data_IF_693654738065
#
_entry.id   IF_693654738065
#
_cell.length_a   1.000
_cell.length_b   1.000
_cell.length_c   1.000
_cell.angle_alpha   90.00
_cell.angle_beta   90.00
_cell.angle_gamma   90.00
#
_symmetry.space_group_name_H-M   'P 1'
#
loop_
_entity.id
_entity.type
_entity.pdbx_description
1 polymer ?
#
# COMPACT_ATOMS: atom_id res chain seq x y z
N UNK A 1 -33.72 -24.12 -9.23
CA UNK A 1 -33.70 -22.55 -9.08
C UNK A 1 -32.49 -21.70 -9.63
N UNK A 2 -33.31 -20.31 -9.90
CA UNK A 2 -32.83 -19.44 -10.52
C UNK A 2 -31.71 -18.71 -10.09
N UNK A 3 -30.78 -19.31 -11.00
CA UNK A 3 -29.72 -18.40 -10.42
C UNK A 3 -29.80 -17.20 -9.98
N UNK A 4 -29.87 -16.15 -9.27
CA UNK A 4 -29.96 -15.06 -8.44
C UNK A 4 -28.70 -14.22 -9.20
N UNK A 5 -29.27 -13.94 -10.27
CA UNK A 5 -28.11 -12.63 -10.93
C UNK A 5 -28.50 -11.03 -10.10
N UNK A 6 -27.68 -11.05 -8.95
CA UNK A 6 -27.37 -10.25 -7.40
C UNK A 6 -26.75 -9.12 -8.16
N UNK A 7 -25.43 -9.38 -9.55
CA UNK A 7 -24.93 -8.32 -10.14
C UNK A 7 -26.11 -6.95 -10.63
N UNK A 8 -27.02 -7.42 -11.11
CA UNK A 8 -27.89 -6.22 -11.24
C UNK A 8 -28.49 -4.74 -10.14
N UNK A 9 -27.80 -5.29 -9.07
CA UNK A 9 -28.08 -4.27 -8.07
C UNK A 9 -26.89 -3.35 -7.98
N UNK A 10 -25.32 -3.77 -8.78
CA UNK A 10 -24.09 -2.96 -8.74
C UNK A 10 -24.15 -2.01 -9.59
N UNK A 11 -24.12 -0.69 -9.88
CA UNK A 11 -23.47 0.48 -10.65
C UNK A 11 -22.26 0.32 -10.32
N UNK A 12 -21.78 0.13 -12.20
CA UNK A 12 -20.72 -0.02 -12.48
C UNK A 12 -19.75 1.71 -11.97
N UNK A 13 -18.12 1.47 -11.36
CA UNK A 13 -17.40 2.72 -11.09
C UNK A 13 -16.81 2.90 -12.49
N UNK A 14 -16.76 3.99 -13.34
CA UNK A 14 -15.63 4.13 -14.28
C UNK A 14 -14.71 5.14 -14.33
N UNK A 15 -13.75 5.01 -14.71
CA UNK A 15 -12.23 5.83 -14.48
C UNK A 15 -13.01 7.27 -15.74
N UNK A 16 -12.89 8.22 -15.02
CA UNK A 16 -12.97 9.90 -15.49
C UNK A 16 -11.85 9.71 -16.74
N UNK A 17 -11.21 9.60 -16.97
CA UNK A 17 -10.17 10.05 -17.50
C UNK A 17 -9.37 8.53 -18.35
N UNK A 18 -9.09 8.53 -19.55
CA UNK A 18 -8.66 7.33 -20.42
C UNK A 18 -7.40 7.29 -20.01
N UNK A 19 -6.57 7.66 -19.62
CA UNK A 19 -5.35 7.60 -18.95
C UNK A 19 -5.39 5.90 -17.63
N UNK A 20 -6.57 6.40 -17.11
CA UNK A 20 -7.31 5.22 -16.12
C UNK A 20 -7.79 4.02 -16.39
N UNK A 21 -8.37 4.09 -17.64
CA UNK A 21 -8.90 2.93 -18.12
C UNK A 21 -8.18 1.62 -18.05
N UNK A 22 -8.44 0.81 -17.32
CA UNK A 22 -8.47 -0.86 -17.37
C UNK A 22 -7.52 -1.48 -15.92
N UNK A 23 -7.74 0.44 -15.29
CA UNK A 23 -6.62 0.22 -13.82
C UNK A 23 -7.57 -0.20 -12.77
N UNK A 24 -6.57 -0.75 -11.87
CA UNK A 24 -7.32 -1.38 -10.83
C UNK A 24 -7.61 -0.14 -9.50
N UNK A 25 -8.99 0.08 -9.48
CA UNK A 25 -9.19 0.97 -8.38
C UNK A 25 -8.13 1.12 -7.33
N UNK A 26 -7.73 -0.03 -6.74
CA UNK A 26 -7.28 -0.08 -5.25
C UNK A 26 -5.66 -0.04 -5.39
N UNK A 27 -5.16 -0.41 -6.66
CA UNK A 27 -3.48 -0.16 -6.25
C UNK A 27 -3.13 0.19 -7.66
N UNK A 28 -3.51 0.60 -8.75
CA UNK A 28 -3.16 1.12 -10.10
C UNK A 28 -2.91 0.25 -11.24
N UNK A 29 -2.40 -1.20 -10.53
CA UNK A 29 -2.19 -2.31 -11.44
C UNK A 29 -3.60 -2.54 -12.66
N UNK A 30 -3.02 -3.01 -13.58
CA UNK A 30 -4.18 -3.45 -14.56
C UNK A 30 -5.20 -4.31 -13.95
N UNK A 31 -6.19 -4.16 -14.36
CA UNK A 31 -7.51 -4.65 -13.92
C UNK A 31 -7.46 -5.97 -15.06
N UNK A 32 -8.33 -7.14 -13.80
CA UNK A 32 -8.37 -8.44 -14.99
C UNK A 32 -10.28 -8.23 -14.73
N UNK A 33 -10.61 -8.48 -13.94
CA UNK A 33 -11.99 -8.61 -13.12
C UNK A 33 -12.68 -6.95 -12.53
N UNK A 34 -14.05 -7.94 -12.18
CA UNK A 34 -14.88 -7.11 -11.53
C UNK A 34 -15.02 -7.09 -10.09
N UNK A 35 -14.62 -6.29 -8.96
CA UNK A 35 -14.69 -6.61 -7.55
C UNK A 35 -15.79 -6.07 -7.30
N UNK A 36 -17.04 -6.54 -6.59
CA UNK A 36 -18.36 -6.25 -6.20
C UNK A 36 -17.95 -5.33 -5.09
N UNK A 37 -18.90 -4.29 -4.08
CA UNK A 37 -18.89 -3.73 -2.68
C UNK A 37 -20.06 -2.85 -2.51
N UNK A 38 -20.64 -3.77 -1.45
CA UNK A 38 -20.58 -4.83 -0.96
C UNK A 38 -20.32 -6.06 -1.82
N UNK A 39 -19.25 -7.17 -1.83
CA UNK A 39 -19.09 -8.73 -2.02
C UNK A 39 -20.36 -9.18 -2.44
N UNK A 40 -21.04 -9.40 -3.19
CA UNK A 40 -22.09 -10.67 -3.77
C UNK A 40 -22.60 -11.27 -2.81
N UNK A 41 -21.67 -12.34 -2.37
CA UNK A 41 -21.64 -13.69 -1.60
C UNK A 41 -22.35 -13.08 0.01
N UNK A 42 -22.41 -11.49 0.07
CA UNK A 42 -22.79 -10.60 0.99
C UNK A 42 -23.93 -9.96 1.23
N UNK A 43 -24.48 -10.57 -0.33
CA UNK A 43 -25.44 -9.10 -0.47
C UNK A 43 -26.58 -9.04 0.31
N UNK A 44 -26.98 -10.09 0.92
CA UNK A 44 -27.93 -10.09 1.94
C UNK A 44 -27.95 -9.83 3.71
N UNK A 45 -26.61 -9.65 4.18
CA UNK A 45 -26.54 -8.72 5.14
C UNK A 45 -26.79 -7.19 4.76
N UNK A 46 -26.19 -6.96 3.64
CA UNK A 46 -26.88 -5.58 3.00
C UNK A 46 -28.47 -4.83 3.24
N UNK A 47 -28.72 -5.90 2.28
CA UNK A 47 -30.38 -5.49 1.43
C UNK A 47 -31.22 -5.72 2.36
N UNK A 48 -31.08 -6.97 3.00
CA UNK A 48 -32.60 -7.67 4.35
C UNK A 48 -32.43 -6.79 5.49
N UNK A 49 -31.10 -6.06 5.62
CA UNK A 49 -30.53 -5.55 7.00
C UNK A 49 -31.04 -3.48 6.61
N UNK A 50 -31.15 -3.46 5.50
CA UNK A 50 -31.53 -1.76 5.25
C UNK A 50 -30.12 -1.04 5.51
N UNK A 51 -29.09 -1.33 5.62
CA UNK A 51 -27.81 -1.02 5.70
C UNK A 51 -27.25 0.06 4.45
N UNK A 52 -26.65 1.21 4.00
CA UNK A 52 -26.06 1.37 3.43
C UNK A 52 -25.10 1.02 3.29
N UNK A 53 -24.93 0.75 2.01
CA UNK A 53 -24.09 0.52 0.99
C UNK A 53 -23.13 1.12 -0.12
N UNK A 54 -22.47 1.14 -1.06
CA UNK A 54 -22.23 1.75 -1.95
C UNK A 54 -23.06 1.06 -2.86
N UNK A 55 -23.10 -0.20 -3.14
CA UNK A 55 -23.54 -0.87 -4.07
C UNK A 55 -22.91 -0.62 -5.69
N UNK A 56 -21.63 -0.98 -5.79
CA UNK A 56 -20.57 -0.59 -6.91
C UNK A 56 -19.83 -1.87 -7.09
N UNK A 57 -19.80 -2.01 -8.85
CA UNK A 57 -18.86 -3.01 -9.67
C UNK A 57 -17.52 -1.81 -9.88
N UNK A 58 -16.16 -2.26 -9.29
CA UNK A 58 -14.89 -1.36 -9.40
C UNK A 58 -13.87 -2.81 -10.01
N UNK A 59 -12.96 -1.47 -10.87
CA UNK A 59 -11.94 -2.87 -11.84
C UNK A 59 -11.04 -2.97 -10.66
N UNK A 60 -10.75 -4.09 -10.82
CA UNK A 60 -9.74 -4.59 -9.37
C UNK A 60 -8.68 -6.11 -10.42
N UNK A 61 -7.53 -5.37 -9.84
CA UNK A 61 -7.02 -7.06 -10.44
C UNK A 61 -6.79 -8.43 -10.00
N UNK A 62 -6.30 -9.47 -9.99
CA UNK A 62 -6.49 -10.49 -9.88
C UNK A 62 -6.59 -10.42 -7.96
N UNK A 63 -4.86 -10.03 -7.78
CA UNK A 63 -4.47 -10.09 -6.43
C UNK A 63 -5.07 -9.19 -5.75
N UNK A 64 -5.74 -8.07 -5.81
CA UNK A 64 -6.42 -6.97 -5.26
C UNK A 64 -8.03 -7.81 -4.91
N UNK A 65 -8.13 -8.39 -5.61
CA UNK A 65 -10.07 -9.22 -5.33
C UNK A 65 -9.97 -10.48 -4.51
N UNK A 66 -8.26 -11.15 -4.56
CA UNK A 66 -8.64 -12.88 -3.59
C UNK A 66 -7.38 -12.04 -2.50
N UNK A 67 -7.10 -10.91 -2.12
CA UNK A 67 -6.57 -10.64 -0.94
C UNK A 67 -7.99 -9.61 -0.59
N UNK A 68 -8.90 -9.43 -0.72
CA UNK A 68 -10.38 -9.00 -0.68
C UNK A 68 -11.63 -9.77 -0.33
N UNK A 69 -11.10 -11.35 -0.58
CA UNK A 69 -12.35 -11.99 -1.18
C UNK A 69 -13.22 -12.51 0.25
N UNK A 70 -12.69 -12.26 1.37
CA UNK A 70 -13.53 -12.41 2.47
C UNK A 70 -13.83 -11.36 3.65
N UNK A 71 -13.39 -9.89 2.43
CA UNK A 71 -14.08 -8.63 3.38
C UNK A 71 -15.42 -8.14 3.12
N UNK A 72 -15.91 -8.39 4.13
CA UNK A 72 -17.34 -7.69 4.31
C UNK A 72 -17.46 -5.82 4.22
N UNK A 73 -16.90 -5.47 3.62
CA UNK A 73 -16.34 -3.75 3.55
C UNK A 73 -17.90 -3.37 2.81
N UNK A 74 -18.98 -2.14 3.13
CA UNK A 74 -20.15 -1.86 2.63
C UNK A 74 -19.46 -0.72 1.52
N UNK A 75 -18.51 -0.22 1.66
CA UNK A 75 -17.81 1.15 0.85
C UNK A 75 -16.39 0.83 0.69
N UNK A 76 -16.54 1.58 -0.35
CA UNK A 76 -14.85 1.80 -1.19
C UNK A 76 -13.66 1.99 -0.12
N UNK A 77 -13.57 2.95 0.62
CA UNK A 77 -12.54 3.22 1.31
C UNK A 77 -12.21 2.45 2.60
N UNK A 78 -13.32 1.81 3.38
CA UNK A 78 -12.69 0.85 4.45
C UNK A 78 -11.85 -0.51 3.30
N UNK A 79 -12.52 -0.71 2.47
CA UNK A 79 -12.15 -2.01 1.62
C UNK A 79 -10.37 -1.57 1.25
N UNK A 80 -9.93 -0.27 0.77
CA UNK A 80 -8.97 0.41 0.06
C UNK A 80 -7.86 0.45 1.43
N UNK A 81 -8.31 0.77 2.61
CA UNK A 81 -7.56 0.34 3.64
C UNK A 81 -7.29 -0.61 3.84
N UNK A 82 -8.12 -1.41 4.29
CA UNK A 82 -7.97 -2.77 4.42
C UNK A 82 -7.11 -3.99 3.42
N UNK A 83 -7.01 -3.54 2.23
CA UNK A 83 -6.15 -3.77 1.02
C UNK A 83 -4.82 -3.46 1.10
N UNK A 84 -4.60 -1.97 1.45
CA UNK A 84 -3.26 -2.05 1.92
C UNK A 84 -2.10 -2.11 2.74
N UNK A 85 -3.41 -2.75 4.10
CA UNK A 85 -2.79 -3.54 5.22
C UNK A 85 -2.31 -4.79 4.43
N UNK A 86 -3.13 -5.67 3.78
CA UNK A 86 -3.31 -6.97 3.46
C UNK A 86 -1.79 -7.11 2.26
N UNK A 87 -1.73 -5.80 1.78
CA UNK A 87 -0.93 -6.29 0.54
C UNK A 87 0.52 -6.00 1.06
N UNK A 88 0.45 -4.83 1.88
CA UNK A 88 1.87 -4.43 2.61
C UNK A 88 2.43 -5.66 3.85
N UNK A 89 1.61 -6.31 4.52
CA UNK A 89 2.06 -7.94 4.91
C UNK A 89 2.01 -8.95 3.92
N UNK A 90 1.81 -8.94 2.99
CA UNK A 90 1.90 -10.42 2.04
C UNK A 90 3.40 -9.70 1.38
N UNK A 91 4.01 -8.39 1.46
CA UNK A 91 5.27 -8.08 0.66
C UNK A 91 6.20 -7.49 1.90
N UNK A 92 5.83 -7.52 2.93
CA UNK A 92 6.60 -6.78 3.93
C UNK A 92 7.94 -7.42 3.74
N UNK A 93 8.52 -8.66 3.57
CA UNK A 93 10.38 -9.19 3.27
C UNK A 93 10.62 -8.08 1.77
N UNK A 94 9.90 -7.74 1.07
CA UNK A 94 10.15 -7.37 -0.37
C UNK A 94 10.61 -5.99 0.09
N UNK A 95 9.38 -5.03 0.52
CA UNK A 95 9.71 -3.79 1.43
C UNK A 95 11.01 -3.69 1.89
N UNK A 96 11.31 -4.57 3.14
CA UNK A 96 12.26 -4.60 3.76
C UNK A 96 13.90 -4.52 2.56
N UNK A 97 13.76 -5.38 1.98
CA UNK A 97 14.74 -5.61 0.97
C UNK A 97 15.06 -4.06 0.06
N UNK A 98 14.28 -3.78 -0.52
CA UNK A 98 14.00 -2.23 -1.19
C UNK A 98 14.45 -0.86 -0.41
N UNK A 99 14.07 -1.10 1.01
CA UNK A 99 14.34 0.01 1.65
C UNK A 99 16.11 -0.44 2.28
N UNK A 100 16.62 -1.35 2.08
CA UNK A 100 17.91 -1.38 3.36
C UNK A 100 19.01 -1.73 2.25
N UNK A 101 18.67 -2.20 1.18
CA UNK A 101 19.77 -2.61 0.18
C UNK A 101 20.06 -1.68 -0.76
N UNK A 102 20.81 -1.34 -1.29
CA UNK A 102 21.47 -0.19 -2.11
C UNK A 102 21.88 -1.45 -3.20
N UNK A 103 22.49 -0.71 -4.59
CA UNK A 103 22.38 -1.40 -5.43
C UNK A 103 24.01 -2.09 -5.57
N UNK A 104 24.57 -0.75 -5.08
CA UNK A 104 26.46 -0.87 -4.90
C UNK A 104 26.25 -2.30 -3.67
N UNK A 105 25.43 -2.37 -2.67
CA UNK A 105 25.80 -3.66 -1.61
C UNK A 105 25.36 -4.74 -2.22
N UNK A 106 24.53 -4.98 -3.07
CA UNK A 106 23.78 -5.68 -3.65
C UNK A 106 25.27 -6.44 -4.53
N UNK A 107 25.77 -5.31 -5.36
CA UNK A 107 27.07 -5.87 -6.42
C UNK A 107 28.22 -6.27 -5.59
N UNK A 108 28.35 -6.63 -4.39
CA UNK A 108 29.62 -6.17 -3.40
C UNK A 108 29.17 -8.22 -3.34
N UNK A 109 28.18 -8.50 -3.22
CA UNK A 109 27.54 -9.95 -3.08
C UNK A 109 27.35 -10.86 -3.67
N UNK A 110 27.52 -12.78 -3.12
CA UNK A 110 27.43 -13.70 -3.96
C UNK A 110 26.64 -13.99 -5.22
N UNK A 111 27.02 -14.20 -6.14
CA UNK A 111 25.71 -14.36 -7.75
C UNK A 111 24.57 -15.22 -7.27
N UNK A 112 24.49 -15.74 -6.11
CA UNK A 112 23.27 -16.14 -5.87
C UNK A 112 22.54 -15.68 -4.94
N UNK A 113 23.04 -14.71 -4.14
CA UNK A 113 22.37 -14.06 -3.40
C UNK A 113 21.80 -12.89 -3.98
N UNK A 114 22.82 -12.04 -5.03
CA UNK A 114 22.23 -11.10 -5.90
C UNK A 114 21.19 -11.58 -6.75
N UNK A 115 20.67 -12.58 -7.31
CA UNK A 115 19.14 -13.16 -8.23
C UNK A 115 18.26 -12.74 -7.36
N UNK A 116 18.61 -13.48 -5.75
CA UNK A 116 17.58 -13.14 -4.81
C UNK A 116 17.37 -11.73 -4.41
N UNK A 117 18.28 -10.62 -4.06
CA UNK A 117 18.10 -8.97 -4.13
C UNK A 117 17.50 -8.38 -4.75
N UNK A 118 17.83 -8.92 -6.22
CA UNK A 118 17.27 -7.90 -7.13
C UNK A 118 16.16 -8.14 -7.08
N UNK A 119 15.63 -9.61 -6.87
CA UNK A 119 14.09 -9.73 -7.01
C UNK A 119 13.58 -9.08 -6.02
N UNK A 120 13.86 -8.72 -5.03
CA UNK A 120 13.18 -8.41 -3.93
C UNK A 120 13.36 -6.82 -4.07
N UNK A 121 14.08 -6.36 -4.45
CA UNK A 121 14.49 -4.72 -4.47
C UNK A 121 12.96 -4.67 -5.63
N UNK A 122 12.87 -5.50 -6.78
CA UNK A 122 12.09 -4.97 -8.12
C UNK A 122 10.72 -5.17 -7.40
N UNK A 123 10.05 -6.38 -6.24
CA UNK A 123 8.81 -6.04 -5.92
C UNK A 123 8.93 -5.15 -4.93
N UNK A 124 9.86 -4.83 -4.05
CA UNK A 124 9.68 -4.09 -3.10
C UNK A 124 9.39 -2.41 -3.28
N UNK A 125 9.71 -2.26 -4.61
CA UNK A 125 9.73 -1.00 -5.34
C UNK A 125 8.35 -1.13 -5.60
N UNK A 126 7.98 -2.17 -6.37
CA UNK A 126 6.25 -1.81 -6.98
C UNK A 126 5.19 -2.12 -6.09
N UNK A 127 5.69 -2.93 -4.88
CA UNK A 127 4.30 -2.87 -4.01
C UNK A 127 4.78 -1.39 -3.66
N UNK A 128 5.65 -1.23 -3.20
CA UNK A 128 5.63 0.84 -2.20
C UNK A 128 4.66 1.53 -3.22
N UNK A 129 4.65 1.28 -4.50
CA UNK A 129 4.52 2.68 -5.87
C UNK A 129 2.87 1.86 -5.77
N UNK A 130 1.93 0.71 -5.41
CA UNK A 130 1.23 0.28 -5.14
C UNK A 130 0.31 0.66 -3.93
N UNK A 131 0.55 0.71 -2.91
CA UNK A 131 0.75 1.17 -1.32
C UNK A 131 0.40 2.37 -1.58
N UNK A 132 1.45 3.42 -2.61
CA UNK A 132 1.51 4.51 -2.68
C UNK A 132 0.25 5.04 -3.82
N UNK A 133 -0.38 4.78 -4.14
CA UNK A 133 -1.01 4.66 -5.26
C UNK A 133 -2.38 5.25 -4.56
N UNK A 134 -3.32 6.57 -5.00
CA UNK A 134 -4.32 6.97 -4.66
C UNK A 134 -5.25 6.97 -4.76
N UNK A 135 -5.87 6.51 -6.22
CA UNK A 135 -6.85 6.34 -6.84
C UNK A 135 -6.79 6.98 -7.90
N UNK A 136 -7.63 7.10 -9.01
CA UNK A 136 -8.22 7.74 -9.61
C UNK A 136 -9.24 8.75 -9.86
N UNK A 137 -9.73 9.74 -10.87
CA UNK A 137 -11.33 10.51 -10.89
C UNK A 137 -11.98 9.20 -11.27
N UNK A 138 -13.13 8.86 -10.54
CA UNK A 138 -14.28 8.03 -11.37
C UNK A 138 -15.51 8.39 -11.48
N UNK A 139 -16.41 7.93 -11.58
CA UNK A 139 -17.46 8.44 -11.85
C UNK A 139 -18.85 7.27 -11.43
N UNK A 140 -20.04 7.38 -10.75
CA UNK A 140 -21.05 6.50 -10.51
C UNK A 140 -22.03 6.93 -10.23
N UNK A 141 -22.81 6.96 -11.81
CA UNK A 141 -24.69 6.86 -11.78
C UNK A 141 -24.41 8.71 -12.12
N UNK A 142 -23.85 8.83 -12.98
CA UNK A 142 -23.42 10.41 -13.33
C UNK A 142 -22.66 11.05 -12.14
N UNK A 143 -22.54 10.73 -11.08
CA UNK A 143 -21.86 11.15 -9.89
C UNK A 143 -20.46 11.16 -10.21
N UNK A 144 -19.41 12.29 -10.21
CA UNK A 144 -17.86 12.39 -10.46
C UNK A 144 -17.29 12.16 -9.17
N UNK A 145 -16.38 11.60 -8.46
CA UNK A 145 -15.75 11.73 -7.34
C UNK A 145 -14.13 12.28 -7.71
N UNK A 146 -14.06 13.56 -7.43
CA UNK A 146 -12.77 13.84 -7.58
C UNK A 146 -11.24 12.93 -6.42
N UNK A 147 -10.38 12.24 -7.14
CA UNK A 147 -9.32 11.75 -6.06
C UNK A 147 -8.56 13.04 -5.26
N UNK A 148 -8.30 13.16 -4.07
CA UNK A 148 -7.50 13.92 -4.01
C UNK A 148 -5.86 13.34 -4.56
N UNK A 149 -5.06 14.19 -4.95
CA UNK A 149 -3.12 13.83 -5.26
C UNK A 149 -3.06 13.76 -4.14
N UNK A 150 -2.19 12.77 -4.04
CA UNK A 150 -1.51 12.45 -2.96
C UNK A 150 -0.10 13.49 -2.72
N UNK A 151 -0.30 14.34 -0.81
CA UNK A 151 0.67 15.03 -0.75
C UNK A 151 1.80 14.27 -0.66
N UNK A 152 2.69 14.93 -1.05
CA UNK A 152 4.40 14.65 -1.04
C UNK A 152 5.03 14.18 0.42
N UNK A 153 4.59 12.81 0.61
CA UNK A 153 5.80 12.93 2.12
C UNK A 153 6.73 13.04 2.07
N UNK A 154 7.12 13.80 3.30
CA UNK A 154 8.39 14.03 3.06
C UNK A 154 9.57 13.37 4.72
N UNK A 155 9.82 12.77 4.19
CA UNK A 155 10.62 12.43 5.68
C UNK A 155 11.82 13.32 6.27
N UNK A 156 11.44 13.43 7.50
CA UNK A 156 13.03 14.50 8.16
C UNK A 156 13.37 13.67 8.85
N UNK A 157 15.22 14.22 8.55
CA UNK A 157 16.24 13.52 9.74
C UNK A 157 16.94 14.65 10.44
N UNK A 158 16.33 15.62 11.35
CA UNK A 158 16.35 16.40 11.91
C UNK A 158 16.23 18.12 10.65
N UNK A 159 17.23 18.75 10.64
CA UNK A 159 17.32 19.88 9.49
C UNK A 159 17.27 19.19 8.23
N UNK A 160 17.40 18.01 7.99
CA UNK A 160 17.48 17.78 6.43
C UNK A 160 16.06 16.45 6.02
N UNK A 161 15.97 17.09 4.90
CA UNK A 161 13.93 16.52 3.90
C UNK A 161 14.66 15.63 3.42
N UNK A 162 14.10 14.90 3.25
CA UNK A 162 14.24 13.33 1.92
C UNK A 162 12.66 13.65 1.67
N UNK A 163 13.17 12.82 -0.13
CA UNK A 163 12.06 12.46 -0.52
C UNK A 163 11.16 11.17 -0.87
N UNK A 164 12.47 9.89 0.30
CA UNK A 164 11.80 8.88 0.45
C UNK A 164 12.21 8.51 1.57
N UNK A 165 12.06 7.40 2.13
CA UNK A 165 12.19 6.61 3.48
C UNK A 165 13.59 5.73 3.38
N UNK A 166 13.91 5.26 2.15
CA UNK A 166 14.90 4.76 1.99
C UNK A 166 16.04 6.08 1.47
N UNK A 167 15.68 7.33 1.50
CA UNK A 167 16.78 8.19 1.52
C UNK A 167 17.11 8.66 2.51
N UNK A 168 16.48 8.94 3.60
CA UNK A 168 16.66 9.24 5.34
C UNK A 168 16.63 8.34 5.49
N UNK A 169 16.58 6.79 5.79
CA UNK A 169 17.51 5.74 6.52
C UNK A 169 18.79 5.39 6.04
N UNK A 170 19.14 5.70 4.66
CA UNK A 170 20.37 5.45 4.48
C UNK A 170 21.23 6.44 4.91
N UNK A 171 20.78 8.25 4.72
CA UNK A 171 21.33 8.55 5.30
C UNK A 171 21.83 9.49 6.93
N UNK A 172 20.52 8.69 7.82
CA UNK A 172 20.54 8.85 9.57
C UNK A 172 21.17 7.52 9.25
N UNK A 173 21.45 6.39 8.87
CA UNK A 173 22.30 5.32 9.40
C UNK A 173 23.72 5.57 9.32
N UNK A 174 24.26 6.19 7.82
CA UNK A 174 25.80 6.50 7.40
C UNK A 174 25.95 7.94 8.54
N UNK A 175 24.56 8.68 8.77
CA UNK A 175 25.50 9.98 10.10
C UNK A 175 25.86 9.24 11.43
N UNK A 176 24.56 9.00 11.86
CA UNK A 176 24.84 8.07 13.15
C UNK A 176 25.11 6.73 13.28
N UNK A 177 25.74 6.51 12.55
CA UNK A 177 26.21 5.02 12.50
C UNK A 177 25.61 3.85 13.40
N UNK A 178 24.21 4.14 13.32
CA UNK A 178 23.36 2.97 14.01
C UNK A 178 23.16 2.40 12.42
N UNK A 179 22.85 1.13 12.34
CA UNK A 179 22.45 0.04 11.49
C UNK A 179 21.13 0.16 10.76
N UNK A 180 21.03 0.46 9.47
CA UNK A 180 19.55 0.70 8.66
C UNK A 180 18.54 -0.46 9.71
N UNK A 181 18.56 -1.66 9.72
CA UNK A 181 17.99 -2.68 10.21
C UNK A 181 17.59 -2.16 11.94
N UNK A 182 18.21 -1.76 12.77
CA UNK A 182 17.50 -0.97 13.71
C UNK A 182 17.26 -0.17 14.19
N UNK A 183 17.73 1.08 12.89
CA UNK A 183 16.90 2.27 12.93
C UNK A 183 15.67 2.63 12.25
N UNK A 184 15.20 1.45 11.29
CA UNK A 184 14.23 1.06 10.65
C UNK A 184 13.11 0.84 11.74
N UNK A 185 13.70 -0.26 12.86
CA UNK A 185 12.91 -0.51 14.04
C UNK A 185 12.35 0.38 14.77
N UNK A 186 13.43 1.37 14.80
CA UNK A 186 13.36 2.18 16.05
C UNK A 186 12.62 3.36 15.15
N UNK A 187 12.29 3.72 14.19
CA UNK A 187 11.56 4.57 13.58
C UNK A 187 9.97 3.83 13.90
N UNK A 188 9.82 2.89 13.48
CA UNK A 188 8.44 2.49 13.40
C UNK A 188 7.82 2.39 15.30
N UNK A 189 9.06 2.16 15.88
CA UNK A 189 8.76 2.03 17.51
C UNK A 189 8.54 3.77 18.02
N UNK A 190 8.95 4.57 17.09
CA UNK A 190 9.11 5.75 17.64
C UNK A 190 7.86 6.98 16.81
N UNK A 191 6.75 7.07 16.58
CA UNK A 191 5.66 7.77 15.88
C UNK A 191 6.48 7.67 14.21
N UNK A 192 7.13 7.04 13.60
CA UNK A 192 7.64 6.97 12.17
C UNK A 192 8.09 8.70 12.43
N UNK A 193 9.10 8.98 13.30
CA UNK A 193 10.46 10.04 13.60
C UNK A 193 11.30 9.15 13.66
N UNK A 194 12.56 9.67 12.38
CA UNK A 194 14.02 9.61 12.41
C UNK A 194 14.02 9.97 13.67
N UNK A 195 14.25 11.58 14.10
CA UNK A 195 14.63 12.48 15.24
C UNK A 195 14.31 11.38 16.69
N UNK A 196 13.54 11.15 17.19
CA UNK A 196 13.06 10.08 17.79
C UNK A 196 13.97 8.88 17.94
N UNK A 197 13.70 8.31 16.65
CA UNK A 197 14.30 7.09 16.99
C UNK A 197 16.34 6.87 17.12
N UNK A 198 16.48 7.86 16.92
CA UNK A 198 17.83 8.24 16.60
C UNK A 198 18.22 8.78 18.09
N UNK A 199 17.73 9.62 18.90
CA UNK A 199 17.42 10.20 20.48
C UNK A 199 17.33 8.90 21.18
N UNK A 200 16.23 8.23 21.13
CA UNK A 200 15.96 6.95 21.82
C UNK A 200 17.42 5.83 22.12
N UNK A 201 17.95 5.87 20.59
CA UNK A 201 18.84 4.92 20.92
C UNK A 201 20.02 5.28 21.28
N UNK A 202 20.35 7.03 21.56
CA UNK A 202 21.54 7.16 22.24
C UNK A 202 21.52 7.16 23.34
N UNK A 203 20.30 7.85 23.92
CA UNK A 203 19.33 7.38 25.55
C UNK A 203 19.81 6.05 25.73
N UNK A 204 19.45 4.96 25.06
CA UNK A 204 19.71 4.02 25.61
C UNK A 204 21.20 3.41 25.56
N UNK A 205 22.37 3.69 24.39
CA UNK A 205 23.55 3.83 24.92
C UNK A 205 24.10 4.20 26.00
N UNK A 206 24.21 5.77 26.43
CA UNK A 206 24.49 6.66 27.29
C UNK A 206 24.15 5.77 29.05
N UNK A 207 22.49 5.71 28.84
CA UNK A 207 21.90 4.79 30.11
C UNK A 207 23.11 3.27 30.26
N UNK A 208 23.49 2.75 29.61
CA UNK A 208 24.10 1.43 29.79
C UNK A 208 25.70 1.08 30.56
N UNK A 209 25.97 1.61 31.80
CA UNK A 209 27.37 1.64 32.20
C UNK A 209 28.20 0.74 31.85
#
# INVERSE_FOLDING_TARGET
MSVKNYQKFYQPLNAVHSADFNRCIYCGCEAARQDFIPPIKFIHDWQDGHLQADFISVPACNECTDLLKNENNATLEPRITVLKKRLAEKYKKAIRVFNHWSMEEIEEMDAAFQISLKGGMRLGKETLSRLQFAGFDYEVNGSITRVAKPQREVFKVFDEEFSSFREALAFASATYKIKKSRLSQLYFDNDESFDRAIEAFHGLVEGNP
#
